data_IF_591841324233
#
_entry.id   IF_591841324233
#
_cell.length_a   1.000
_cell.length_b   1.000
_cell.length_c   1.000
_cell.angle_alpha   90.00
_cell.angle_beta   90.00
_cell.angle_gamma   90.00
#
_symmetry.space_group_name_H-M   'P 1'
#
loop_
_entity.id
_entity.type
_entity.pdbx_description
1 polymer ?
#
# COMPACT_ATOMS: atom_id res chain seq x y z
N UNK A 1 -5.63 17.91 26.78
CA UNK A 1 -5.77 15.63 26.57
C UNK A 1 -4.34 15.62 25.96
N UNK A 2 -3.50 15.65 26.41
CA UNK A 2 -2.19 14.65 26.01
C UNK A 2 -2.82 13.38 24.94
N UNK A 3 -3.07 13.39 23.90
CA UNK A 3 -3.04 11.61 23.26
C UNK A 3 -1.70 11.04 23.60
N UNK A 4 -1.27 10.71 24.61
CA UNK A 4 -0.60 9.23 24.57
C UNK A 4 -0.61 8.59 24.15
N UNK A 5 -1.15 8.41 22.92
CA UNK A 5 -1.05 7.16 22.07
C UNK A 5 0.14 7.16 21.55
N UNK A 6 1.30 7.04 22.26
CA UNK A 6 2.54 5.93 22.55
C UNK A 6 2.31 4.60 22.34
N UNK A 7 1.97 4.06 21.00
CA UNK A 7 1.81 2.91 20.54
C UNK A 7 2.67 1.86 21.40
N UNK A 8 2.28 1.16 21.92
CA UNK A 8 3.52 0.61 22.83
C UNK A 8 3.24 -0.79 22.03
N UNK A 9 4.67 -0.59 20.85
CA UNK A 9 4.54 -1.89 20.33
C UNK A 9 5.61 -3.21 21.33
N UNK A 10 4.60 -4.15 20.80
CA UNK A 10 4.77 -5.60 21.63
C UNK A 10 5.96 -7.02 20.66
N UNK A 11 7.17 -7.09 21.56
CA UNK A 11 7.68 -8.42 20.45
C UNK A 11 7.27 -9.78 21.59
N UNK A 12 7.02 -10.61 20.45
CA UNK A 12 7.16 -12.30 20.89
C UNK A 12 8.24 -13.08 21.52
N UNK A 13 7.86 -13.14 22.28
CA UNK A 13 9.38 -14.28 22.61
C UNK A 13 8.56 -15.31 23.67
N UNK A 14 9.04 -16.39 23.01
CA UNK A 14 8.84 -18.28 23.65
C UNK A 14 7.17 -17.98 24.20
N UNK A 15 6.49 -17.29 23.40
CA UNK A 15 5.03 -17.38 23.95
C UNK A 15 4.66 -16.34 24.98
N UNK A 16 5.13 -15.06 25.33
CA UNK A 16 5.28 -13.90 25.79
C UNK A 16 5.49 -12.57 25.03
N UNK A 17 4.65 -11.63 25.44
CA UNK A 17 4.59 -10.52 24.59
C UNK A 17 5.76 -9.61 25.48
N UNK A 18 6.58 -9.21 24.96
CA UNK A 18 7.27 -8.51 25.63
C UNK A 18 7.07 -6.86 25.13
N UNK A 19 7.33 -5.85 25.95
CA UNK A 19 7.39 -4.55 25.48
C UNK A 19 8.74 -4.17 24.62
N UNK A 20 8.89 -3.65 23.39
CA UNK A 20 9.89 -3.27 22.68
C UNK A 20 11.19 -2.20 23.37
N UNK A 21 11.72 -2.22 23.76
CA UNK A 21 12.50 -1.05 23.65
C UNK A 21 12.69 0.13 22.83
N UNK A 22 12.31 1.55 23.20
CA UNK A 22 12.58 2.79 21.58
C UNK A 22 13.65 2.31 21.02
N UNK A 23 14.77 1.78 21.31
CA UNK A 23 15.54 2.14 20.44
C UNK A 23 15.43 0.41 19.20
N UNK A 24 15.07 -0.50 19.90
CA UNK A 24 14.87 -1.34 19.02
C UNK A 24 13.60 -0.85 18.41
N UNK A 25 12.76 -0.59 18.38
CA UNK A 25 11.15 0.11 17.69
C UNK A 25 11.84 0.97 16.62
N UNK A 26 13.10 1.80 17.24
CA UNK A 26 13.60 2.93 15.83
C UNK A 26 14.47 2.15 14.72
N UNK A 27 15.45 1.70 15.59
CA UNK A 27 16.38 0.64 14.67
C UNK A 27 14.86 -0.40 13.85
N UNK A 28 13.88 -0.94 13.92
CA UNK A 28 12.88 -1.21 13.07
C UNK A 28 12.45 -0.88 12.01
N UNK A 29 12.32 0.23 12.60
CA UNK A 29 11.19 1.40 11.54
C UNK A 29 12.23 2.11 10.43
N UNK A 30 13.67 2.06 11.04
CA UNK A 30 14.91 3.15 10.66
C UNK A 30 14.89 1.53 8.80
N UNK A 31 14.88 0.15 9.27
CA UNK A 31 14.94 -0.50 8.62
C UNK A 31 13.70 -0.87 7.30
N UNK A 32 12.41 -0.67 7.99
CA UNK A 32 11.37 -0.67 7.24
C UNK A 32 11.11 0.65 6.46
N UNK A 33 11.66 1.47 6.43
CA UNK A 33 12.29 2.88 5.73
C UNK A 33 12.94 2.31 4.81
N UNK A 34 14.09 2.00 4.84
CA UNK A 34 14.91 1.69 4.25
C UNK A 34 14.79 0.83 2.91
N UNK A 35 14.25 -0.42 3.56
CA UNK A 35 13.07 -1.46 2.83
C UNK A 35 12.25 -0.71 1.50
N UNK A 36 11.49 -0.35 2.47
CA UNK A 36 9.96 0.63 1.47
C UNK A 36 11.18 1.52 0.14
N UNK A 37 12.14 2.35 0.87
CA UNK A 37 12.71 3.48 -0.40
C UNK A 37 13.79 2.55 -1.31
N UNK A 38 13.99 1.31 -1.02
CA UNK A 38 14.58 0.19 -2.22
C UNK A 38 13.83 -0.29 -2.72
N UNK A 39 12.64 -0.75 -2.39
CA UNK A 39 11.32 -1.16 -3.26
C UNK A 39 11.29 0.13 -4.22
N UNK A 40 10.85 0.98 -3.88
CA UNK A 40 10.51 2.33 -4.62
C UNK A 40 11.67 3.04 -5.39
N UNK A 41 12.89 3.09 -5.18
CA UNK A 41 13.86 2.91 -6.30
C UNK A 41 14.22 2.38 -7.33
N UNK A 42 13.73 0.49 -7.17
CA UNK A 42 13.75 0.10 -7.93
C UNK A 42 12.33 -0.24 -9.30
N UNK A 43 11.62 0.86 -9.22
CA UNK A 43 10.89 0.85 -9.69
C UNK A 43 11.05 2.20 -11.26
N UNK A 44 10.50 1.92 -12.52
CA UNK A 44 10.63 2.67 -13.40
C UNK A 44 9.77 3.67 -13.13
N UNK A 45 9.61 4.54 -14.70
CA UNK A 45 9.24 5.64 -14.90
C UNK A 45 7.76 5.23 -14.55
N UNK A 46 7.33 4.21 -15.73
CA UNK A 46 6.20 3.52 -16.02
C UNK A 46 5.59 2.86 -15.30
N UNK A 47 6.46 2.19 -14.00
CA UNK A 47 5.88 1.57 -13.23
C UNK A 47 5.42 2.35 -12.22
N UNK A 48 5.99 3.57 -12.13
CA UNK A 48 5.46 4.19 -10.96
C UNK A 48 4.11 5.17 -11.44
N UNK A 49 4.40 5.42 -12.69
CA UNK A 49 2.82 6.03 -13.73
C UNK A 49 1.34 5.08 -13.41
N UNK A 50 1.64 3.65 -13.27
CA UNK A 50 0.98 2.58 -13.08
C UNK A 50 0.69 2.56 -11.34
N UNK A 51 1.41 2.42 -10.31
CA UNK A 51 1.20 2.48 -9.25
C UNK A 51 0.19 3.96 -9.01
N UNK A 52 0.65 5.34 -9.21
CA UNK A 52 0.21 6.48 -9.10
C UNK A 52 -1.19 6.65 -9.77
N UNK A 53 -1.41 6.13 -10.64
CA UNK A 53 -3.10 5.99 -11.24
C UNK A 53 -3.42 4.69 -10.28
N UNK A 54 -3.21 3.53 -10.23
CA UNK A 54 -4.09 2.48 -9.18
C UNK A 54 -4.37 3.49 -8.00
N UNK A 55 -4.05 4.42 -7.44
CA UNK A 55 -3.75 4.30 -6.20
C UNK A 55 -4.85 5.98 -6.55
N UNK A 56 -4.72 6.35 -7.03
CA UNK A 56 -5.54 7.91 -7.76
C UNK A 56 -7.07 7.41 -8.41
N UNK A 57 -7.23 6.11 -8.60
CA UNK A 57 -8.24 5.91 -9.21
C UNK A 57 -8.79 5.40 -8.28
N UNK A 58 -8.40 4.12 -7.39
CA UNK A 58 -9.18 3.96 -6.20
C UNK A 58 -10.03 4.65 -5.56
N UNK A 59 -9.61 6.15 -5.17
CA UNK A 59 -10.14 6.76 -4.91
C UNK A 59 -11.24 7.15 -5.04
N UNK A 60 -11.18 7.16 -6.35
CA UNK A 60 -12.72 7.35 -7.17
C UNK A 60 -13.50 6.46 -7.20
N UNK A 61 -13.37 5.36 -7.86
CA UNK A 61 -13.90 3.81 -8.62
C UNK A 61 -14.54 3.47 -7.42
N UNK A 62 -14.19 3.37 -6.51
CA UNK A 62 -14.36 2.36 -5.13
C UNK A 62 -14.88 0.65 -5.44
N UNK A 63 -14.07 0.54 -6.68
CA UNK A 63 -14.32 -1.23 -7.24
C UNK A 63 -12.67 -1.39 -7.53
N UNK A 64 -12.77 -2.59 -7.28
CA UNK A 64 -11.35 -3.30 -8.19
C UNK A 64 -10.89 -2.89 -8.96
N UNK A 65 -9.58 -2.04 -9.05
CA UNK A 65 -8.78 -1.56 -10.39
C UNK A 65 -8.21 -2.49 -10.89
N UNK A 66 -8.76 -2.72 -11.88
CA UNK A 66 -8.68 -4.47 -13.19
C UNK A 66 -6.99 -3.87 -14.11
N UNK A 67 -7.02 -4.69 -14.54
CA UNK A 67 -5.83 -4.52 -15.68
C UNK A 67 -6.15 -3.47 -17.04
N UNK A 68 -7.30 -4.10 -17.53
CA UNK A 68 -7.96 -3.87 -18.53
C UNK A 68 -8.27 -2.42 -18.76
N UNK A 69 -8.67 -2.03 -17.56
CA UNK A 69 -8.96 -0.37 -17.06
C UNK A 69 -7.71 0.46 -16.97
N UNK A 70 -6.64 -0.20 -16.70
CA UNK A 70 -5.47 0.52 -16.31
C UNK A 70 -5.03 0.70 -17.97
N UNK A 71 -4.72 -0.57 -18.78
CA UNK A 71 -4.40 -0.49 -19.85
C UNK A 71 -4.88 0.64 -21.07
N UNK A 72 -6.31 0.59 -20.61
CA UNK A 72 -6.98 1.73 -22.15
C UNK A 72 -6.66 2.90 -21.19
N UNK A 73 -6.74 3.15 -20.21
CA UNK A 73 -6.99 4.58 -19.73
C UNK A 73 -5.50 5.26 -19.63
N UNK A 74 -4.42 4.38 -19.76
CA UNK A 74 -2.89 4.33 -20.02
C UNK A 74 -2.35 4.57 -21.13
N UNK A 75 -3.40 3.95 -22.01
CA UNK A 75 -2.60 3.34 -23.47
C UNK A 75 -1.58 2.45 -23.23
N UNK A 76 -1.38 1.79 -22.45
CA UNK A 76 -0.62 0.51 -22.70
C UNK A 76 -0.76 -1.07 -22.59
N UNK A 77 -0.23 -1.75 -23.22
CA UNK A 77 -0.63 -3.45 -23.75
C UNK A 77 -0.58 -3.75 -22.46
N UNK A 78 -2.21 -4.48 -22.84
CA UNK A 78 -2.31 -5.20 -21.05
C UNK A 78 -1.81 -6.19 -20.71
N UNK A 79 -0.42 -7.05 -21.41
CA UNK A 79 0.76 -8.10 -21.22
C UNK A 79 1.52 -7.20 -20.44
N UNK A 80 2.24 -6.05 -20.42
CA UNK A 80 2.82 -5.08 -19.80
C UNK A 80 2.07 -4.51 -18.74
N UNK A 81 1.02 -4.10 -18.52
CA UNK A 81 -0.29 -3.97 -17.03
C UNK A 81 0.17 -4.85 -16.19
N UNK A 82 -0.08 -6.26 -17.01
CA UNK A 82 0.06 -7.43 -16.02
C UNK A 82 1.28 -7.65 -15.65
N UNK A 83 2.30 -7.58 -16.49
CA UNK A 83 3.86 -7.86 -15.97
C UNK A 83 4.17 -6.53 -14.80
N UNK A 84 3.42 -5.08 -15.32
CA UNK A 84 3.83 -3.94 -14.08
C UNK A 84 3.06 -4.49 -12.88
N UNK A 85 1.80 -5.25 -12.73
CA UNK A 85 1.38 -5.37 -11.46
C UNK A 85 1.89 -6.98 -10.77
N UNK A 86 2.66 -7.72 -11.63
CA UNK A 86 2.71 -8.73 -10.58
C UNK A 86 4.39 -8.01 -10.24
N UNK A 87 4.87 -7.22 -10.69
CA UNK A 87 6.04 -6.65 -9.85
C UNK A 87 5.41 -5.83 -8.32
N UNK A 88 4.54 -4.88 -9.00
CA UNK A 88 4.18 -3.97 -7.18
C UNK A 88 3.79 -5.44 -6.74
N UNK A 89 3.43 -6.13 -6.77
CA UNK A 89 2.77 -6.90 -5.77
C UNK A 89 3.57 -8.19 -5.37
N UNK A 90 4.42 -8.47 -6.09
CA UNK A 90 5.63 -8.70 -5.47
C UNK A 90 6.82 -8.01 -4.35
N UNK A 91 6.50 -6.89 -4.56
CA UNK A 91 6.95 -5.91 -3.66
C UNK A 91 6.62 -5.64 -2.35
N UNK A 92 5.23 -6.45 -2.23
CA UNK A 92 4.48 -6.43 -0.88
C UNK A 92 4.65 -5.04 -0.24
N UNK A 93 4.76 -4.23 -1.25
CA UNK A 93 4.88 -2.28 -0.60
C UNK A 93 3.47 -1.50 -1.22
N UNK A 94 3.01 -2.24 -2.08
CA UNK A 94 2.71 -0.88 -2.99
C UNK A 94 0.84 -1.28 -3.06
N UNK A 95 0.70 -2.63 -3.64
CA UNK A 95 -0.64 -3.11 -4.17
C UNK A 95 -0.82 -4.45 -3.78
N UNK A 96 -1.68 -5.06 -3.64
CA UNK A 96 -2.23 -6.67 -3.12
C UNK A 96 -4.05 -6.69 -3.48
N UNK A 97 -3.48 -7.71 -4.42
CA UNK A 97 -5.32 -8.63 -4.97
C UNK A 97 -6.10 -9.77 -4.08
N UNK A 98 -6.71 -9.17 -3.68
CA UNK A 98 -7.37 -10.43 -2.45
C UNK A 98 -7.92 -11.66 -3.35
N UNK A 99 -8.47 -11.40 -4.82
CA UNK A 99 -8.68 -12.85 -5.74
C UNK A 99 -8.09 -12.86 -6.58
N UNK A 100 -6.98 -12.05 -7.07
CA UNK A 100 -6.11 -12.23 -8.23
C UNK A 100 -6.69 -11.63 -9.24
N UNK A 101 -7.56 -10.86 -9.36
CA UNK A 101 -7.81 -10.30 -10.47
C UNK A 101 -7.99 -8.48 -10.44
N UNK A 102 -8.35 -8.29 -9.37
CA UNK A 102 -8.33 -7.09 -9.62
C UNK A 102 -7.62 -6.29 -8.16
N UNK A 103 -7.26 -4.84 -8.13
CA UNK A 103 -6.62 -4.20 -6.85
C UNK A 103 -7.41 -3.88 -6.13
N UNK A 104 -7.53 -4.49 -4.62
CA UNK A 104 -8.47 -4.03 -4.00
C UNK A 104 -8.08 -3.18 -2.49
N UNK A 105 -6.39 -3.05 -3.14
CA UNK A 105 -5.53 -2.49 -1.93
C UNK A 105 -4.24 -2.48 -2.69
N UNK A 106 -4.22 -0.61 -2.41
CA UNK A 106 -2.67 -0.20 -2.49
C UNK A 106 -2.09 1.22 -1.69
N UNK A 107 -1.28 1.26 -0.76
CA UNK A 107 -1.03 2.25 -0.38
C UNK A 107 -1.00 3.41 -0.25
N UNK A 108 -1.85 4.16 0.49
CA UNK A 108 -2.44 4.33 1.79
C UNK A 108 -3.83 3.92 1.51
N UNK A 109 -4.63 2.90 0.23
CA UNK A 109 -6.01 3.05 0.16
C UNK A 109 -6.13 1.01 0.46
N UNK A 110 -7.41 1.69 1.20
CA UNK A 110 -8.26 -0.02 1.08
C UNK A 110 -9.28 0.35 0.40
N UNK A 111 -9.89 -0.83 -0.24
CA UNK A 111 -11.69 -0.70 -0.41
C UNK A 111 -12.13 -1.39 0.55
N UNK A 112 -11.57 -2.59 1.47
CA UNK A 112 -12.26 -3.25 2.69
C UNK A 112 -12.56 -1.92 3.41
N UNK A 113 -13.03 -2.37 4.41
CA UNK A 113 -13.01 -1.54 5.65
C UNK A 113 -12.14 -2.31 7.04
N UNK A 114 -11.60 -1.25 7.02
CA UNK A 114 -10.34 -1.28 8.35
C UNK A 114 -10.56 -0.46 9.80
N UNK A 115 -11.49 -0.52 9.33
CA UNK A 115 -11.84 1.36 10.47
C UNK A 115 -11.34 2.72 10.77
N UNK A 116 -10.60 2.59 9.97
CA UNK A 116 -9.57 3.97 9.42
C UNK A 116 -9.83 4.55 8.27
N UNK A 117 -11.31 5.51 8.48
CA UNK A 117 -11.74 6.16 7.15
C UNK A 117 -10.47 7.14 7.38
N UNK A 118 -10.52 7.72 5.90
CA UNK A 118 -9.52 9.22 5.64
C UNK A 118 -10.65 9.65 4.56
N UNK A 119 -10.19 11.13 4.59
CA UNK A 119 -10.42 12.20 3.25
C UNK A 119 -9.60 12.39 2.61
N UNK A 120 -9.60 12.32 1.07
CA UNK A 120 -9.16 12.77 0.29
C UNK A 120 -8.70 14.51 0.19
N UNK A 121 -7.64 15.04 -0.64
CA UNK A 121 -8.04 16.60 -0.59
C UNK A 121 -8.64 16.52 -1.57
N UNK A 122 -9.13 15.93 -2.72
CA UNK A 122 -10.58 16.41 -3.39
C UNK A 122 -11.49 16.18 -2.90
N UNK A 123 -11.97 15.31 -1.67
CA UNK A 123 -12.86 15.07 -1.08
C UNK A 123 -13.35 14.14 -0.91
N UNK A 124 -12.77 12.50 -1.64
CA UNK A 124 -13.10 10.83 -2.08
C UNK A 124 -12.87 10.55 -0.55
N UNK A 125 -13.84 9.81 -0.20
CA UNK A 125 -13.93 8.91 0.99
C UNK A 125 -13.24 7.65 0.70
N UNK A 126 -12.20 6.91 1.65
CA UNK A 126 -11.11 5.75 1.22
C UNK A 126 -11.39 5.58 2.88
N UNK A 127 -11.09 4.21 2.89
CA UNK A 127 -10.51 2.88 3.69
C UNK A 127 -8.55 3.09 3.90
N UNK A 128 -8.18 3.60 5.33
CA UNK A 128 -6.55 3.50 5.08
C UNK A 128 -6.02 2.03 5.20
N UNK A 129 -4.78 2.10 4.17
CA UNK A 129 -4.62 0.49 4.27
C UNK A 129 -3.69 -0.04 5.43
#
# INVERSE_FOLDING_TARGET
MENDLKHKLYMGFRGFMMRIPPLLSEKGAKKGEKGAKANADCLSKEERRVHHFIVVKMAVVKDPITPELISNELNIPNETVHEIINKLENLKTFIYRSDGKGINWAYPLSLEDTGFKMIASSGEQFFAA
#
